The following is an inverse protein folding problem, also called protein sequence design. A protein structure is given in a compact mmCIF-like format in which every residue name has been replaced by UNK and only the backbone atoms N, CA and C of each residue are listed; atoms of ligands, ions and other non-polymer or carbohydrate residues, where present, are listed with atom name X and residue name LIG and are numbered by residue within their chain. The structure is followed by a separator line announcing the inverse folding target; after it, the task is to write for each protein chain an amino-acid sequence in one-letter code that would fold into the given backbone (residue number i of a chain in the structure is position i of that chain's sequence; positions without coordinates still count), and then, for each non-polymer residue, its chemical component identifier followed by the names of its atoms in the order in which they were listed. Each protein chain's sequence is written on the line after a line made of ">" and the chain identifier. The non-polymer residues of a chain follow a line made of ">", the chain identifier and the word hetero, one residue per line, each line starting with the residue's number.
data_IF_668178075264
#
_entry.id   IF_668178075264
#
_cell.length_a   1.000
_cell.length_b   1.000
_cell.length_c   1.000
_cell.angle_alpha   90.00
_cell.angle_beta   90.00
_cell.angle_gamma   90.00
#
_symmetry.space_group_name_H-M   'P 1'
#
loop_
_entity.id
_entity.type
_entity.pdbx_description
1 polymer ?
#
# COMPACT_ATOMS: atom_id res chain seq x y z
N UNK A 1 0.93 -5.56 22.14
CA UNK A 1 1.20 -5.08 20.44
C UNK A 1 -0.13 -3.96 20.09
N UNK A 2 -0.06 -3.13 19.44
CA UNK A 2 -0.54 -1.90 18.98
C UNK A 2 -1.14 -2.06 17.65
N UNK A 3 -2.77 -2.02 17.02
CA UNK A 3 -3.21 -2.01 16.57
C UNK A 3 -3.92 -0.76 15.88
N UNK A 4 -3.63 0.02 15.04
CA UNK A 4 -4.50 1.06 14.49
C UNK A 4 -5.33 1.11 12.80
N UNK A 5 -6.56 1.46 12.83
CA UNK A 5 -6.81 1.20 11.71
C UNK A 5 -7.29 2.78 11.50
N UNK A 6 -7.06 3.55 10.46
CA UNK A 6 -7.71 4.66 9.55
C UNK A 6 -8.62 4.11 9.05
N UNK A 7 -9.92 5.25 8.97
CA UNK A 7 -11.26 4.88 8.15
C UNK A 7 -11.92 6.27 7.83
N UNK A 8 -11.64 6.38 6.60
CA UNK A 8 -12.10 7.93 5.96
C UNK A 8 -13.66 8.08 5.45
N UNK A 9 -14.33 7.18 6.02
CA UNK A 9 -15.95 6.78 5.24
C UNK A 9 -16.38 6.11 6.75
N UNK A 10 -17.99 6.42 6.96
CA UNK A 10 -18.78 5.65 7.61
C UNK A 10 -19.15 4.30 7.34
N UNK A 11 -18.57 3.54 8.26
CA UNK A 11 -19.14 2.06 7.50
C UNK A 11 -19.65 1.07 9.15
N UNK A 12 -20.75 0.84 8.95
CA UNK A 12 -21.30 0.17 9.77
C UNK A 12 -20.44 -0.88 10.62
N UNK A 13 -20.17 -1.77 9.37
CA UNK A 13 -19.33 -2.92 9.89
C UNK A 13 -17.68 -2.64 10.60
N UNK A 14 -17.58 -1.39 10.87
CA UNK A 14 -16.49 -1.05 11.72
C UNK A 14 -15.99 -1.56 12.64
N UNK A 15 -17.43 -1.03 13.92
CA UNK A 15 -16.67 -2.10 15.07
C UNK A 15 -16.27 -3.89 15.26
N UNK A 16 -16.90 -4.31 13.98
CA UNK A 16 -17.09 -5.80 13.84
C UNK A 16 -15.59 -5.98 13.36
N UNK A 17 -15.16 -5.28 12.20
CA UNK A 17 -13.81 -5.46 11.90
C UNK A 17 -12.85 -4.65 12.58
N UNK A 18 -12.73 -3.80 13.35
CA UNK A 18 -11.83 -3.68 14.81
C UNK A 18 -11.41 -5.13 16.16
N UNK A 19 -12.91 -5.51 16.15
CA UNK A 19 -12.58 -6.98 16.83
C UNK A 19 -12.34 -8.04 16.08
N UNK A 20 -12.43 -8.14 15.11
CA UNK A 20 -11.75 -9.51 13.81
C UNK A 20 -10.69 -8.96 14.31
N UNK A 21 -10.11 -8.03 13.64
CA UNK A 21 -8.77 -7.77 13.60
C UNK A 21 -7.98 -7.96 14.95
N UNK A 22 -8.50 -7.22 16.31
CA UNK A 22 -7.90 -7.68 17.63
C UNK A 22 -7.76 -8.88 17.88
N UNK A 23 -8.82 -9.83 17.50
CA UNK A 23 -8.87 -11.32 17.82
C UNK A 23 -8.04 -12.19 16.98
N UNK A 24 -7.71 -12.11 15.60
CA UNK A 24 -6.55 -12.49 14.82
C UNK A 24 -5.52 -12.25 14.97
N UNK A 25 -4.82 -11.10 15.27
CA UNK A 25 -3.73 -10.58 15.96
C UNK A 25 -3.36 -10.95 16.87
N UNK A 26 -4.76 -11.12 18.01
CA UNK A 26 -3.90 -12.20 19.16
C UNK A 26 -3.78 -13.43 19.06
N UNK A 27 -4.54 -14.22 18.43
CA UNK A 27 -4.56 -15.59 18.12
C UNK A 27 -3.58 -15.57 17.93
N UNK A 28 -2.42 -15.08 16.27
CA UNK A 28 -1.18 -15.37 15.92
C UNK A 28 -0.46 -14.76 16.25
N UNK A 29 -0.22 -13.84 17.62
CA UNK A 29 1.26 -13.33 18.06
C UNK A 29 0.84 -13.83 19.46
N UNK A 30 -0.30 -13.86 20.35
CA UNK A 30 -0.35 -14.77 21.44
C UNK A 30 0.16 -13.48 22.55
N UNK A 31 -0.12 -12.18 21.74
CA UNK A 31 0.38 -10.32 22.91
C UNK A 31 -1.12 -10.23 23.12
N UNK A 32 -1.26 -9.62 23.54
CA UNK A 32 -2.11 -8.13 24.44
C UNK A 32 -2.24 -7.39 23.09
N UNK A 33 -3.05 -7.25 22.50
CA UNK A 33 -3.68 -6.44 21.64
C UNK A 33 -4.15 -5.14 21.87
N UNK A 34 -3.61 -3.79 21.83
CA UNK A 34 -4.23 -2.22 22.03
C UNK A 34 -5.03 -2.09 20.54
N UNK A 35 -6.20 -1.83 20.37
CA UNK A 35 -6.84 -1.61 18.97
C UNK A 35 -7.72 0.08 19.01
N UNK A 36 -6.95 1.11 18.33
CA UNK A 36 -7.22 2.54 18.51
C UNK A 36 -7.67 2.78 17.13
N UNK A 37 -8.91 3.13 16.87
CA UNK A 37 -9.33 3.74 15.43
C UNK A 37 -8.74 5.76 15.24
N UNK A 38 -8.71 5.74 14.43
CA UNK A 38 -8.86 7.04 13.58
C UNK A 38 -9.57 7.26 12.55
N UNK A 39 -10.51 8.54 12.74
CA UNK A 39 -11.60 8.83 12.02
C UNK A 39 -11.42 9.69 11.30
N UNK A 40 -11.58 9.72 10.35
CA UNK A 40 -10.73 10.59 8.96
C UNK A 40 -12.45 11.37 7.94
N UNK A 41 -13.72 11.09 8.30
CA UNK A 41 -14.80 11.15 7.41
C UNK A 41 -15.31 12.20 7.80
N UNK A 42 -16.10 13.00 7.09
CA UNK A 42 -17.03 14.13 7.12
C UNK A 42 -18.20 14.33 8.42
N UNK A 43 -18.70 13.26 8.63
CA UNK A 43 -19.32 13.03 9.46
C UNK A 43 -19.48 13.54 10.61
N UNK A 44 -19.63 14.30 11.64
CA UNK A 44 -19.47 14.55 13.07
C UNK A 44 -20.05 13.65 13.97
N UNK A 45 -20.97 13.32 13.98
CA UNK A 45 -21.84 12.22 14.57
C UNK A 45 -21.33 10.58 14.71
N UNK A 46 -20.76 10.00 13.49
CA UNK A 46 -20.35 9.07 13.10
C UNK A 46 -19.14 8.81 14.00
N UNK A 47 -19.14 7.73 15.53
CA UNK A 47 -17.98 7.98 16.49
C UNK A 47 -18.37 6.84 16.60
N UNK A 48 -18.19 5.24 16.35
CA UNK A 48 -18.02 4.38 16.63
C UNK A 48 -16.92 3.84 17.51
N UNK A 49 -17.00 3.02 18.68
CA UNK A 49 -16.12 2.99 19.66
C UNK A 49 -15.88 1.54 20.34
N UNK A 50 -17.17 1.08 20.14
CA UNK A 50 -17.31 -0.67 20.88
C UNK A 50 -18.44 -1.49 19.76
N UNK A 51 -17.95 -2.90 19.86
CA UNK A 51 -18.83 -4.02 19.45
C UNK A 51 -19.23 -4.86 20.18
N UNK A 52 -20.64 -4.97 20.12
CA UNK A 52 -21.09 -6.34 21.09
C UNK A 52 -21.74 -6.65 20.03
N UNK A 53 -21.70 -8.39 20.96
CA UNK A 53 -22.36 -9.51 20.25
C UNK A 53 -23.14 -10.12 21.39
N UNK A 54 -24.23 -10.60 20.95
CA UNK A 54 -25.05 -11.57 21.95
C UNK A 54 -25.77 -12.33 21.49
N UNK A 55 -25.67 -13.78 21.79
CA UNK A 55 -26.44 -15.04 21.45
C UNK A 55 -26.41 -15.91 22.93
N UNK A 56 -27.84 -16.53 22.84
CA UNK A 56 -28.13 -17.45 24.03
C UNK A 56 -27.66 -17.26 25.61
N UNK A 57 -27.71 -15.76 25.83
CA UNK A 57 -26.41 -15.75 26.50
C UNK A 57 -25.15 -15.37 27.19
N UNK A 58 -24.86 -15.82 25.86
CA UNK A 58 -23.33 -15.57 25.88
C UNK A 58 -22.96 -14.07 25.20
N UNK A 59 -22.35 -13.51 25.70
CA UNK A 59 -22.07 -12.40 25.39
C UNK A 59 -20.44 -11.43 25.27
N UNK A 60 -20.22 -11.04 24.01
CA UNK A 60 -18.98 -10.09 23.51
C UNK A 60 -19.52 -8.89 23.68
N UNK A 61 -18.16 -8.08 25.09
CA UNK A 61 -18.41 -6.30 24.73
C UNK A 61 -16.78 -6.11 24.25
N UNK A 62 -16.24 -5.33 23.45
CA UNK A 62 -15.13 -4.92 23.00
C UNK A 62 -15.50 -3.32 22.58
N UNK A 63 -14.40 -3.02 23.18
CA UNK A 63 -14.40 -1.51 23.60
C UNK A 63 -12.71 -0.76 22.98
N UNK A 64 -12.68 0.33 22.44
CA UNK A 64 -12.06 1.00 21.83
C UNK A 64 -11.94 2.20 21.83
N UNK A 65 -10.55 3.02 22.21
CA UNK A 65 -10.75 4.30 22.09
C UNK A 65 -10.55 4.88 20.74
N UNK A 66 -11.12 5.58 20.00
CA UNK A 66 -11.15 6.53 18.91
C UNK A 66 -10.25 8.05 18.81
N UNK A 67 -10.52 8.54 17.48
CA UNK A 67 -9.81 9.95 17.70
C UNK A 67 -10.94 9.95 16.51
N UNK A 68 -11.46 11.07 16.68
CA UNK A 68 -11.81 11.63 15.70
C UNK A 68 -10.94 12.74 14.67
N UNK A 69 -10.92 13.41 13.48
CA UNK A 69 -9.71 13.96 12.89
C UNK A 69 -10.23 15.57 12.95
N UNK A 70 -12.04 15.27 12.84
CA UNK A 70 -12.83 16.60 12.49
C UNK A 70 -12.46 17.63 14.11
N UNK A 71 -12.31 17.09 15.16
CA UNK A 71 -12.51 17.43 16.28
C UNK A 71 -11.33 18.49 16.42
N UNK A 72 -10.22 18.52 15.77
CA UNK A 72 -9.07 19.30 15.73
C UNK A 72 -9.55 20.52 15.07
N UNK A 73 -10.62 20.56 14.12
CA UNK A 73 -11.56 21.48 13.31
C UNK A 73 -11.08 22.96 14.22
N UNK A 74 -11.80 22.69 15.27
CA UNK A 74 -11.67 23.67 16.61
C UNK A 74 -10.05 24.28 17.75
N UNK A 75 -9.40 23.22 17.06
CA UNK A 75 -8.24 23.29 17.89
C UNK A 75 -6.93 23.93 16.85
N UNK A 76 -7.57 24.96 15.93
CA UNK A 76 -6.26 25.64 14.85
C UNK A 76 -5.30 25.76 15.19
N UNK A 77 -5.62 26.96 16.15
CA UNK A 77 -4.24 27.39 17.06
C UNK A 77 -3.29 26.28 17.52
N UNK A 78 -3.62 25.23 17.96
CA UNK A 78 -2.94 24.11 18.62
C UNK A 78 -2.46 23.62 17.64
N UNK A 79 -2.66 23.11 16.67
CA UNK A 79 -2.40 22.20 15.20
C UNK A 79 -1.06 23.31 14.76
N UNK A 80 -1.59 24.59 14.39
CA UNK A 80 -0.23 25.42 14.18
C UNK A 80 0.86 25.90 14.59
N UNK A 81 0.65 25.79 16.10
CA UNK A 81 1.69 26.03 17.02
C UNK A 81 2.52 24.89 17.38
N UNK A 82 1.82 23.17 16.97
CA UNK A 82 2.55 22.09 17.35
C UNK A 82 3.80 22.08 16.66
N UNK A 83 4.73 21.26 17.35
CA UNK A 83 6.38 20.63 16.85
C UNK A 83 5.84 19.51 16.53
N UNK A 84 4.67 18.81 16.75
CA UNK A 84 4.58 17.21 15.96
C UNK A 84 4.52 17.40 14.52
N UNK A 85 4.85 16.21 14.43
CA UNK A 85 4.71 16.00 12.52
C UNK A 85 3.52 16.02 11.99
N UNK A 86 2.32 14.82 12.90
CA UNK A 86 1.03 14.38 12.69
C UNK A 86 0.18 16.09 12.46
N UNK A 87 0.43 17.21 13.28
CA UNK A 87 -0.84 18.53 13.18
C UNK A 87 -0.48 18.85 12.00
N UNK A 88 0.92 18.85 10.81
CA UNK A 88 0.40 19.00 9.64
C UNK A 88 0.02 18.34 8.81
N UNK A 89 -0.69 17.15 8.99
CA UNK A 89 -1.15 15.56 8.83
C UNK A 89 -2.71 16.23 8.94
N UNK A 90 -3.22 16.50 10.02
CA UNK A 90 -4.69 17.38 10.27
C UNK A 90 -4.53 17.90 9.45
N UNK A 91 -3.95 19.41 9.97
CA UNK A 91 -4.33 20.57 8.70
C UNK A 91 -4.56 19.98 7.24
N UNK A 92 -3.78 18.89 6.84
CA UNK A 92 -4.18 18.86 5.33
C UNK A 92 -4.92 18.14 5.48
N UNK A 93 -5.82 17.00 6.26
CA UNK A 93 -6.81 16.56 6.06
C UNK A 93 -8.10 17.49 6.04
N UNK A 94 -8.03 18.24 7.17
CA UNK A 94 -8.64 19.44 7.21
C UNK A 94 -9.08 20.30 6.23
N UNK A 95 -8.16 20.77 5.91
CA UNK A 95 -8.24 21.59 3.99
C UNK A 95 -8.19 20.75 3.17
N UNK A 96 -8.38 19.39 3.39
CA UNK A 96 -8.79 18.25 2.17
C UNK A 96 -10.57 18.56 2.20
N UNK A 97 -10.79 18.24 3.34
CA UNK A 97 -12.33 18.09 3.49
C UNK A 97 -13.12 19.81 3.36
N UNK A 98 -12.13 20.70 3.58
CA UNK A 98 -13.20 22.33 3.47
C UNK A 98 -12.98 22.49 1.77
N UNK A 99 -11.85 21.92 1.12
CA UNK A 99 -11.72 21.93 -0.03
C UNK A 99 -12.04 21.56 -1.38
N UNK A 100 -13.15 20.25 -0.92
CA UNK A 100 -13.80 19.20 -1.40
C UNK A 100 -14.13 19.71 -3.20
N UNK A 101 -14.70 20.64 -3.46
CA UNK A 101 -15.49 21.05 -4.59
C UNK A 101 -15.06 22.36 -4.78
N UNK A 102 -13.60 22.84 -4.17
CA UNK A 102 -13.20 24.02 -4.99
C UNK A 102 -11.52 23.82 -5.02
N UNK A 103 -11.48 23.91 -6.14
CA UNK A 103 -9.69 23.47 -6.73
C UNK A 103 -8.99 24.71 -6.22
N UNK A 104 -9.47 25.82 -6.41
CA UNK A 104 -8.43 27.32 -6.19
C UNK A 104 -8.28 27.64 -4.81
N UNK A 105 -9.44 27.24 -3.92
CA UNK A 105 -9.28 27.29 -2.48
C UNK A 105 -8.07 26.16 -2.02
N UNK A 106 -8.48 24.93 -2.77
CA UNK A 106 -7.19 24.01 -2.36
C UNK A 106 -6.05 24.02 -2.76
N UNK A 107 -5.89 24.83 -4.08
CA UNK A 107 -4.45 25.32 -4.52
C UNK A 107 -3.98 26.36 -3.45
N UNK A 108 -4.55 27.49 -2.99
CA UNK A 108 -4.32 28.33 -1.94
C UNK A 108 -3.81 27.83 -0.71
N UNK A 109 -4.83 27.11 -0.09
CA UNK A 109 -4.52 26.26 1.49
C UNK A 109 -3.33 24.84 0.88
N UNK A 110 -2.81 24.46 -0.05
CA UNK A 110 -1.80 23.51 -0.40
C UNK A 110 -0.40 24.89 -0.85
N UNK A 111 -0.77 25.83 -0.80
CA UNK A 111 0.64 26.54 -1.03
C UNK A 111 0.99 27.03 0.32
N UNK A 112 -0.06 27.85 1.22
CA UNK A 112 -0.18 28.02 2.80
C UNK A 112 0.50 26.76 3.28
N UNK A 113 0.21 25.81 3.06
CA UNK A 113 0.62 24.72 3.60
C UNK A 113 2.15 24.20 3.72
N UNK A 114 2.28 24.36 2.68
CA UNK A 114 3.40 23.71 1.96
C UNK A 114 4.87 24.69 2.38
N UNK A 115 4.44 26.15 2.53
CA UNK A 115 5.26 27.07 2.73
C UNK A 115 5.83 26.83 4.01
N UNK A 116 4.25 26.98 5.15
CA UNK A 116 4.92 26.58 6.69
C UNK A 116 5.37 25.58 6.60
N UNK A 117 5.46 24.66 6.24
CA UNK A 117 5.75 22.88 6.29
C UNK A 117 7.75 23.25 6.47
N UNK A 118 7.82 23.93 5.61
CA UNK A 118 9.58 24.28 5.04
C UNK A 118 9.79 25.32 6.39
N UNK A 119 8.84 26.36 6.88
CA UNK A 119 9.49 27.59 8.01
C UNK A 119 9.03 26.34 9.55
N UNK A 120 9.12 25.06 9.56
CA UNK A 120 9.08 24.49 10.97
C UNK A 120 10.37 24.11 11.14
N UNK A 121 11.33 24.24 10.34
CA UNK A 121 12.64 23.76 11.47
C UNK A 121 13.04 21.90 11.30
N UNK A 122 12.08 20.97 10.72
CA UNK A 122 12.26 19.93 10.36
C UNK A 122 13.50 19.72 9.68
N UNK A 123 13.45 18.23 9.62
CA UNK A 123 15.12 17.23 8.85
C UNK A 123 14.28 17.16 7.20
N UNK A 124 14.99 17.37 6.59
CA UNK A 124 14.68 17.28 4.79
C UNK A 124 14.10 15.83 4.66
N UNK A 125 14.70 14.93 5.23
CA UNK A 125 13.87 13.91 4.93
C UNK A 125 12.14 13.70 5.56
N UNK A 126 12.09 14.30 6.68
CA UNK A 126 10.58 14.70 7.68
C UNK A 126 9.69 15.27 6.64
N UNK A 127 10.29 16.86 6.17
CA UNK A 127 9.71 18.03 4.76
C UNK A 127 9.39 17.08 4.29
N UNK A 128 10.46 16.29 3.58
CA UNK A 128 9.69 15.39 2.32
C UNK A 128 8.50 14.47 2.44
N UNK A 129 8.79 13.85 3.68
CA UNK A 129 7.56 12.29 3.58
C UNK A 129 6.80 13.28 3.99
N UNK A 130 6.58 14.53 4.66
CA UNK A 130 5.11 15.10 4.80
C UNK A 130 4.72 15.94 3.33
N UNK A 131 5.75 16.66 3.07
CA UNK A 131 5.57 16.92 1.57
C UNK A 131 4.53 15.67 0.54
N UNK A 132 5.24 15.09 0.56
CA UNK A 132 4.48 13.82 -0.09
C UNK A 132 3.15 13.12 0.34
N UNK A 133 2.98 13.43 1.78
CA UNK A 133 1.44 13.40 2.37
C UNK A 133 0.47 14.57 1.67
N UNK A 134 0.77 15.45 1.97
CA UNK A 134 0.05 16.52 1.65
C UNK A 134 -0.09 16.86 0.09
N UNK A 135 0.85 16.13 -1.11
CA UNK A 135 0.60 16.16 -2.30
C UNK A 135 -0.21 15.10 -2.63
N UNK A 136 -0.26 13.66 -2.04
CA UNK A 136 -1.13 12.80 -2.52
C UNK A 136 -2.47 13.12 -1.68
N UNK A 137 -3.01 13.79 -1.12
CA UNK A 137 -3.80 13.94 -0.25
C UNK A 137 -4.78 14.96 -0.51
N UNK A 138 -4.23 16.28 -1.09
CA UNK A 138 -4.93 17.53 -2.05
C UNK A 138 -4.35 17.62 -3.36
N UNK A 139 -5.43 16.78 -4.33
CA UNK A 139 -5.02 16.39 -5.58
C UNK A 139 -5.47 17.98 -5.96
N UNK A 140 -4.34 18.46 -7.02
CA UNK A 140 -4.77 19.53 -8.06
C UNK A 140 -4.81 19.31 -9.20
N UNK A 141 -6.25 19.62 -9.86
CA UNK A 141 -6.09 19.62 -11.57
C UNK A 141 -4.28 19.66 -11.87
N UNK A 142 -4.14 19.18 -13.63
CA UNK A 142 -2.47 19.68 -14.26
C UNK A 142 -2.42 21.30 -14.51
N UNK A 143 -3.00 21.75 -14.52
CA UNK A 143 -3.43 23.35 -14.86
C UNK A 143 -2.92 23.71 -13.01
N UNK A 144 -3.72 24.10 -12.34
CA UNK A 144 -3.24 24.38 -10.75
C UNK A 144 -2.35 23.79 -10.28
N UNK A 145 -1.60 22.35 -10.64
CA UNK A 145 -0.28 21.90 -10.38
C UNK A 145 1.04 22.57 -10.91
N UNK A 146 0.61 22.88 -11.96
CA UNK A 146 1.45 23.89 -12.78
C UNK A 146 1.53 24.91 -12.08
N UNK A 147 0.55 25.82 -11.91
CA UNK A 147 0.48 27.00 -11.32
C UNK A 147 1.25 26.81 -9.71
N UNK A 148 0.99 25.81 -8.99
CA UNK A 148 1.32 25.65 -7.56
C UNK A 148 2.92 25.33 -7.96
N UNK A 149 3.64 24.50 -8.43
CA UNK A 149 4.68 24.02 -8.90
C UNK A 149 6.10 25.68 -9.27
N UNK A 150 5.10 26.52 -10.05
CA UNK A 150 5.63 27.71 -10.48
C UNK A 150 5.98 28.64 -9.00
N UNK A 151 4.64 28.67 -7.96
CA UNK A 151 4.68 29.38 -7.30
C UNK A 151 5.70 29.27 -6.07
N UNK A 152 5.89 27.77 -5.68
CA UNK A 152 6.78 26.99 -4.71
C UNK A 152 8.32 26.95 -5.27
N UNK A 153 8.38 27.28 -6.04
CA UNK A 153 9.31 27.59 -6.99
C UNK A 153 10.11 29.23 -7.14
N UNK A 154 9.40 29.78 -7.10
CA UNK A 154 9.49 31.84 -6.83
C UNK A 154 9.57 31.93 -5.75
N UNK A 155 8.90 31.50 -4.47
CA UNK A 155 9.32 32.25 -3.55
C UNK A 155 10.30 31.87 -2.97
N UNK A 156 11.05 30.80 -3.47
CA UNK A 156 12.32 29.81 -2.26
C UNK A 156 13.31 30.03 -3.47
N UNK A 157 14.15 30.57 -3.63
CA UNK A 157 15.68 30.66 -4.95
C UNK A 157 16.35 29.40 -4.17
N UNK A 158 16.67 29.20 -3.26
CA UNK A 158 17.67 27.97 -2.23
C UNK A 158 16.64 27.03 -2.01
N UNK A 159 15.59 27.04 -1.76
CA UNK A 159 14.72 25.66 -1.93
C UNK A 159 14.36 24.95 -3.10
N UNK A 160 14.29 25.80 -4.46
CA UNK A 160 14.19 25.17 -5.33
C UNK A 160 15.02 24.41 -5.99
N UNK A 161 16.61 24.84 -5.37
CA UNK A 161 17.82 23.66 -6.09
C UNK A 161 17.63 22.59 -4.74
N UNK A 162 16.70 22.75 -3.79
CA UNK A 162 16.77 21.42 -2.63
C UNK A 162 15.17 20.75 -3.97
N UNK A 163 14.32 21.69 -3.32
CA UNK A 163 13.01 20.99 -3.86
C UNK A 163 12.97 20.14 -4.79
N UNK A 164 13.79 20.73 -6.16
CA UNK A 164 13.89 20.23 -7.85
C UNK A 164 14.52 18.70 -7.34
N UNK A 165 15.75 18.54 -7.04
CA UNK A 165 16.69 17.40 -6.69
C UNK A 165 16.20 16.55 -5.88
N UNK A 166 15.16 16.80 -4.45
CA UNK A 166 14.49 16.34 -4.21
C UNK A 166 13.64 15.22 -4.63
N UNK A 167 12.64 16.05 -5.45
CA UNK A 167 11.41 15.76 -6.19
C UNK A 167 12.12 14.29 -7.34
N UNK A 168 13.30 15.14 -8.29
CA UNK A 168 13.58 14.27 -8.87
C UNK A 168 14.44 13.00 -8.36
N UNK A 169 14.98 13.11 -7.54
CA UNK A 169 15.69 11.65 -6.86
C UNK A 169 14.56 10.56 -6.27
N UNK A 170 13.44 11.38 -5.95
CA UNK A 170 12.26 10.50 -5.49
C UNK A 170 11.58 10.35 -6.82
N UNK A 171 11.40 10.49 -7.50
CA UNK A 171 10.46 10.09 -8.73
C UNK A 171 11.51 9.23 -8.93
N UNK A 172 13.07 9.11 -9.67
CA UNK A 172 13.83 7.90 -9.57
C UNK A 172 13.65 6.89 -8.74
N UNK A 173 13.46 7.20 -7.16
CA UNK A 173 13.60 6.11 -6.00
C UNK A 173 11.70 5.68 -6.28
N UNK A 174 10.88 6.06 -6.36
CA UNK A 174 9.63 6.04 -6.87
C UNK A 174 9.18 4.51 -8.17
N UNK A 175 10.26 5.45 -9.58
CA UNK A 175 9.88 4.38 -10.31
C UNK A 175 10.85 3.10 -10.32
N UNK A 176 12.11 3.28 -9.53
CA UNK A 176 12.80 2.10 -8.83
C UNK A 176 11.92 0.96 -8.34
N UNK A 177 11.44 1.46 -7.23
CA UNK A 177 10.51 0.61 -6.59
C UNK A 177 9.51 -0.03 -7.29
N UNK A 178 8.71 0.85 -7.81
CA UNK A 178 7.54 0.45 -8.77
C UNK A 178 8.05 -0.74 -10.04
N UNK A 179 9.42 -0.30 -10.40
CA UNK A 179 9.63 -1.14 -11.36
C UNK A 179 10.75 -2.63 -11.10
N UNK A 180 11.02 -2.89 -10.05
CA UNK A 180 11.22 -3.77 -8.65
C UNK A 180 9.75 -4.48 -8.57
N UNK A 181 8.87 -3.94 -7.68
CA UNK A 181 7.51 -4.82 -7.71
C UNK A 181 6.49 -4.99 -8.88
N UNK A 182 7.06 -4.59 -9.94
CA UNK A 182 6.76 -5.17 -11.38
C UNK A 182 7.80 -6.07 -11.83
N UNK A 183 8.34 -5.96 -11.50
CA UNK A 183 9.62 -7.52 -11.45
C UNK A 183 9.35 -8.54 -11.29
N UNK A 184 9.26 -8.44 -9.63
CA UNK A 184 8.86 -9.64 -8.58
C UNK A 184 7.86 -9.51 -9.06
N UNK A 185 6.14 -9.41 -8.90
CA UNK A 185 5.07 -9.57 -9.38
C UNK A 185 5.21 -10.11 -10.78
N UNK A 186 6.02 -10.33 -12.13
CA UNK A 186 6.46 -10.78 -13.00
C UNK A 186 7.01 -12.00 -12.99
N UNK A 187 7.94 -12.22 -12.01
CA UNK A 187 8.72 -13.27 -11.56
C UNK A 187 8.16 -14.52 -11.20
N UNK A 188 7.45 -13.98 -9.94
CA UNK A 188 6.03 -14.75 -9.74
C UNK A 188 4.85 -15.21 -10.49
N UNK A 189 4.68 -14.73 -11.53
CA UNK A 189 3.27 -15.30 -12.49
C UNK A 189 3.92 -16.04 -13.53
N UNK A 190 5.40 -15.98 -13.96
CA UNK A 190 6.20 -16.32 -14.99
C UNK A 190 7.01 -17.94 -13.79
N UNK A 191 7.14 -17.63 -12.57
CA UNK A 191 7.64 -18.95 -11.57
C UNK A 191 6.08 -20.18 -11.73
N UNK A 192 5.15 -19.38 -11.01
CA UNK A 192 3.49 -19.79 -11.21
C UNK A 192 3.55 -21.03 -12.40
N UNK A 193 3.45 -20.15 -13.27
CA UNK A 193 3.14 -20.95 -14.75
C UNK A 193 4.56 -21.96 -14.79
N UNK A 194 5.40 -21.87 -15.07
CA UNK A 194 6.49 -22.85 -15.10
C UNK A 194 6.17 -24.08 -13.92
N UNK A 195 5.92 -23.77 -13.20
CA UNK A 195 5.86 -24.42 -12.25
C UNK A 195 4.47 -25.83 -12.61
N UNK A 196 3.42 -24.84 -13.19
CA UNK A 196 2.43 -25.88 -13.54
C UNK A 196 2.46 -26.49 -14.54
N UNK A 197 3.30 -25.77 -15.33
CA UNK A 197 3.44 -26.80 -16.74
C UNK A 197 4.66 -27.92 -16.55
N UNK A 198 5.76 -27.57 -15.94
CA UNK A 198 6.16 -28.35 -15.40
C UNK A 198 5.15 -30.00 -14.56
N UNK A 199 4.29 -29.24 -13.77
CA UNK A 199 3.78 -30.57 -13.44
C UNK A 199 2.59 -31.21 -14.19
N UNK A 200 1.96 -30.97 -15.44
CA UNK A 200 1.58 -31.52 -16.05
C UNK A 200 2.16 -32.25 -16.85
N UNK A 201 3.62 -32.07 -17.08
CA UNK A 201 4.31 -33.08 -17.47
C UNK A 201 4.95 -33.70 -16.77
N UNK A 202 5.15 -33.75 -15.71
CA UNK A 202 5.27 -34.87 -14.73
C UNK A 202 4.43 -36.05 -14.70
N UNK A 203 2.72 -35.46 -14.65
CA UNK A 203 1.67 -36.22 -14.17
C UNK A 203 1.39 -36.89 -15.67
N UNK A 204 2.03 -36.65 -16.67
CA UNK A 204 1.66 -36.88 -17.96
C UNK A 204 2.36 -38.06 -18.08
N UNK A 205 3.91 -37.69 -17.57
CA UNK A 205 5.12 -39.11 -17.55
C UNK A 205 4.67 -39.89 -16.74
N UNK A 206 4.12 -39.58 -15.51
CA UNK A 206 3.80 -40.51 -14.45
C UNK A 206 2.67 -41.67 -14.79
N UNK A 207 1.29 -41.16 -15.44
CA UNK A 207 0.46 -41.91 -16.45
C UNK A 207 0.70 -42.58 -17.23
N UNK A 208 1.38 -42.31 -18.40
CA UNK A 208 2.59 -43.20 -19.42
C UNK A 208 3.25 -44.58 -18.94
N UNK A 209 3.58 -44.17 -17.21
CA UNK A 209 4.85 -45.39 -17.11
C UNK A 209 3.35 -45.91 -16.52
N UNK A 210 2.51 -45.33 -15.67
CA UNK A 210 1.79 -46.39 -14.96
C UNK A 210 1.02 -47.12 -15.99
N UNK A 211 0.57 -46.77 -17.43
CA UNK A 211 -0.12 -47.42 -18.53
C UNK A 211 0.78 -48.69 -18.89
N UNK A 212 1.86 -48.34 -19.10
CA UNK A 212 3.25 -49.10 -19.31
C UNK A 212 3.25 -50.52 -18.56
N UNK A 213 3.06 -50.51 -17.32
CA UNK A 213 2.79 -50.81 -15.63
C UNK A 213 2.11 -51.85 -16.32
N UNK A 214 0.99 -51.41 -16.36
CA UNK A 214 -0.40 -52.49 -16.47
C UNK A 214 -0.41 -53.10 -18.07
N UNK A 215 0.29 -53.17 -18.73
CA UNK A 215 0.09 -53.66 -19.94
C UNK A 215 -0.97 -52.87 -20.84
N UNK A 216 -1.08 -51.53 -20.87
CA UNK A 216 -2.23 -51.04 -21.50
C UNK A 216 -2.05 -50.76 -22.52
N UNK A 217 -0.49 -50.51 -22.86
CA UNK A 217 0.03 -49.67 -24.33
C UNK A 217 1.02 -50.56 -24.67
N UNK A 218 1.39 -51.22 -25.66
CA UNK A 218 3.15 -51.44 -26.21
C UNK A 218 4.15 -50.89 -25.81
N UNK A 219 4.98 -51.58 -25.90
CA UNK A 219 6.84 -50.90 -26.01
C UNK A 219 6.82 -49.51 -26.57
N UNK A 220 6.99 -50.09 -27.80
CA UNK A 220 6.96 -49.31 -28.94
C UNK A 220 6.08 -48.26 -29.02
N UNK A 221 5.06 -48.05 -28.61
CA UNK A 221 3.70 -46.78 -28.56
C UNK A 221 4.54 -46.12 -27.20
N UNK A 222 4.71 -46.40 -25.99
CA UNK A 222 5.48 -45.96 -24.97
C UNK A 222 6.47 -45.24 -25.32
N UNK A 223 7.67 -45.33 -26.40
CA UNK A 223 8.73 -44.70 -26.20
C UNK A 223 8.54 -43.84 -27.07
N UNK A 224 7.46 -43.77 -28.14
CA UNK A 224 7.06 -42.60 -29.02
C UNK A 224 6.77 -42.03 -28.51
N UNK A 225 5.64 -41.83 -27.19
CA UNK A 225 5.25 -41.22 -26.58
C UNK A 225 6.38 -40.12 -25.40
N UNK A 226 7.11 -40.96 -24.78
CA UNK A 226 7.77 -40.51 -23.50
C UNK A 226 8.81 -39.50 -23.96
N UNK A 227 9.73 -40.07 -25.21
CA UNK A 227 10.52 -39.11 -25.47
C UNK A 227 10.11 -37.53 -25.69
N UNK A 228 9.40 -37.04 -26.83
CA UNK A 228 8.87 -35.50 -26.36
C UNK A 228 8.43 -35.15 -24.51
N UNK A 229 8.25 -35.88 -24.18
CA UNK A 229 7.68 -35.27 -22.84
C UNK A 229 8.88 -34.52 -21.78
N UNK A 230 9.82 -36.12 -22.23
CA UNK A 230 11.19 -35.89 -21.45
C UNK A 230 11.73 -34.15 -22.25
N UNK A 231 11.79 -34.45 -23.13
CA UNK A 231 12.55 -33.10 -24.07
C UNK A 231 11.95 -31.74 -23.74
N UNK A 232 10.72 -31.85 -23.54
CA UNK A 232 9.91 -30.51 -22.90
C UNK A 232 9.89 -30.44 -21.53
N UNK A 233 10.37 -31.38 -20.83
CA UNK A 233 10.85 -30.91 -19.41
C UNK A 233 11.98 -30.46 -19.09
N UNK A 234 13.14 -31.02 -20.02
CA UNK A 234 14.10 -30.61 -19.89
C UNK A 234 14.06 -29.21 -20.52
N UNK A 235 13.37 -28.91 -21.46
CA UNK A 235 13.08 -27.18 -21.77
C UNK A 235 13.15 -26.34 -21.08
N UNK A 236 11.95 -27.23 -19.93
CA UNK A 236 11.30 -26.19 -19.04
C UNK A 236 12.75 -25.91 -17.54
N UNK A 237 13.60 -27.17 -17.77
CA UNK A 237 14.22 -26.99 -16.58
C UNK A 237 15.64 -25.92 -16.71
N UNK A 238 16.08 -25.84 -17.52
CA UNK A 238 17.21 -25.01 -18.25
C UNK A 238 16.46 -22.98 -18.27
N UNK A 239 17.51 -22.60 -17.05
CA UNK A 239 17.21 -21.29 -16.60
C UNK A 239 18.12 -20.15 -17.75
N UNK A 240 17.33 -19.62 -18.81
CA UNK A 240 18.14 -18.71 -19.78
C UNK A 240 18.92 -17.90 -19.06
N UNK A 241 19.39 -17.66 -18.08
CA UNK A 241 20.57 -16.88 -17.19
C UNK A 241 21.73 -17.86 -16.89
N UNK A 242 21.70 -18.90 -17.18
CA UNK A 242 22.59 -19.59 -17.15
C UNK A 242 24.27 -19.87 -18.81
N UNK A 243 23.30 -19.25 -19.48
CA UNK A 243 23.82 -19.34 -21.09
C UNK A 243 24.42 -18.18 -21.42
N UNK A 244 24.06 -16.83 -20.90
CA UNK A 244 24.73 -15.54 -21.16
C UNK A 244 26.17 -14.98 -20.01
N UNK A 245 26.85 -15.94 -19.23
CA UNK A 245 28.00 -15.87 -18.48
C UNK A 245 29.17 -16.40 -19.86
N UNK A 246 29.08 -17.53 -21.32
CA UNK A 246 29.91 -17.49 -21.73
C UNK A 246 30.67 -16.82 -23.07
N UNK A 247 30.13 -15.89 -23.13
CA UNK A 247 31.05 -14.47 -24.42
C UNK A 247 30.94 -13.32 -23.51
N UNK A 248 32.32 -13.23 -22.64
CA UNK A 248 33.11 -12.03 -22.47
C UNK A 248 34.75 -13.00 -21.90
#
# INVERSE_FOLDING_TARGET
>A
MLHIEVQGQPQDIFPDRMFTYATRLRDRYQLMVVSLAILADDDPNWRPSTFTEELWGCKKNFEFPMIKLLDYHDKWEELETSDNPFAVVVIAHLNMLETKNNHEQRLNRKIELTQKLYGMGYSEEKVFALFRFIDWLMVLPDDLTKTFNETISHDHEVLKMKYLTTIEQFALKEARLEAERRGEKRGEKLGEKRGEDRGKLIGQIAMLDMMRQNNTIPHQQYEQMIAPLYIQLQALTDDPKSSRKRYK
#
